data_IF_731531902885
#
_entry.id   IF_731531902885
#
_cell.length_a   1.000
_cell.length_b   1.000
_cell.length_c   1.000
_cell.angle_alpha   90.00
_cell.angle_beta   90.00
_cell.angle_gamma   90.00
#
_symmetry.space_group_name_H-M   'P 1'
#
loop_
_entity.id
_entity.type
_entity.pdbx_description
1 polymer ?
#
# COMPACT_ATOMS: atom_id res chain seq x y z
N UNK A 1 -8.68 16.82 11.11
CA UNK A 1 -9.20 16.92 10.34
C UNK A 1 -8.05 16.12 9.07
N UNK A 2 -7.21 15.53 8.91
CA UNK A 2 -6.05 15.45 8.20
C UNK A 2 -6.44 15.49 6.17
N UNK A 3 -6.71 14.47 6.10
CA UNK A 3 -6.86 13.91 4.86
C UNK A 3 -8.56 13.91 4.69
N UNK A 4 -9.12 14.68 3.84
CA UNK A 4 -10.44 15.01 3.27
C UNK A 4 -11.23 13.84 2.39
N UNK A 5 -10.02 13.76 1.22
CA UNK A 5 -10.14 13.28 0.37
C UNK A 5 -9.73 12.32 -0.21
N UNK A 6 -10.43 10.48 -0.83
CA UNK A 6 -9.21 9.76 -1.55
C UNK A 6 -7.94 10.25 -2.37
N UNK A 7 -8.61 11.56 -3.12
CA UNK A 7 -7.70 11.64 -4.10
C UNK A 7 -6.44 12.38 -3.57
N UNK A 8 -6.43 13.06 -2.17
CA UNK A 8 -5.86 13.98 -1.78
C UNK A 8 -4.81 12.93 -0.89
N UNK A 9 -5.32 12.19 -0.71
CA UNK A 9 -4.50 10.55 0.21
C UNK A 9 -3.75 10.77 -1.19
N UNK A 10 -3.88 9.94 -2.28
CA UNK A 10 -3.76 8.97 -3.19
C UNK A 10 -2.54 9.73 -3.14
N UNK A 11 -1.94 11.03 -3.47
CA UNK A 11 -0.58 11.30 -3.86
C UNK A 11 0.47 11.49 -2.55
N UNK A 12 -0.18 11.37 -1.10
CA UNK A 12 0.52 11.33 -0.52
C UNK A 12 1.20 9.81 -0.45
N UNK A 13 0.31 8.91 -0.42
CA UNK A 13 0.81 7.60 -0.75
C UNK A 13 1.72 7.20 -1.75
N UNK A 14 1.33 7.63 -2.90
CA UNK A 14 2.36 7.82 -3.81
C UNK A 14 3.62 8.34 -3.17
N UNK A 15 3.94 9.32 -2.64
CA UNK A 15 4.76 10.24 -2.61
C UNK A 15 5.59 9.14 -1.50
N UNK A 16 5.16 8.45 -0.83
CA UNK A 16 5.44 7.60 0.81
C UNK A 16 5.76 6.57 -0.04
N UNK A 17 5.36 5.49 -1.38
CA UNK A 17 5.84 5.08 -1.99
C UNK A 17 7.56 5.05 -2.96
N UNK A 18 7.42 6.11 -3.45
CA UNK A 18 8.92 6.99 -3.84
C UNK A 18 9.71 6.67 -2.78
N UNK A 19 9.46 6.74 -1.89
CA UNK A 19 10.47 7.34 -0.85
C UNK A 19 11.36 5.82 -0.89
N UNK A 20 10.70 4.82 -0.98
CA UNK A 20 11.03 3.21 -0.17
C UNK A 20 10.88 2.69 1.01
N UNK A 21 9.91 3.62 1.64
CA UNK A 21 9.45 3.13 3.26
C UNK A 21 8.44 2.93 3.09
N UNK A 22 7.58 2.97 2.21
CA UNK A 22 6.16 2.10 1.87
C UNK A 22 6.08 1.02 0.95
N UNK A 23 5.48 0.29 0.69
CA UNK A 23 5.26 -1.00 -0.16
C UNK A 23 4.03 -1.73 -0.25
N UNK A 24 3.73 -1.68 -1.48
CA UNK A 24 2.23 -2.81 -2.01
C UNK A 24 2.29 -3.94 -0.82
N UNK A 25 1.70 -4.39 -0.35
CA UNK A 25 1.72 -5.18 0.08
C UNK A 25 0.81 -6.68 -0.60
N UNK A 26 0.97 -8.10 -0.61
CA UNK A 26 0.63 -8.97 -1.18
C UNK A 26 -0.83 -9.44 -1.08
N UNK A 27 -1.24 -8.72 0.12
CA UNK A 27 -2.76 -8.58 0.35
C UNK A 27 -3.54 -7.50 0.17
N UNK A 28 -3.56 -6.99 -1.25
CA UNK A 28 -3.95 -5.82 -1.20
C UNK A 28 -4.14 -4.32 -0.71
N UNK A 29 -3.24 -4.57 0.54
CA UNK A 29 -3.12 -3.24 1.11
C UNK A 29 -1.76 -2.69 1.06
N UNK A 30 -1.28 -1.65 2.07
CA UNK A 30 0.48 -1.11 2.26
C UNK A 30 0.62 -1.26 3.13
N UNK A 31 2.27 -1.39 3.14
CA UNK A 31 2.65 -1.72 4.66
C UNK A 31 3.75 -0.96 4.69
N UNK A 32 3.74 -0.39 5.68
CA UNK A 32 5.38 0.68 6.09
C UNK A 32 6.40 -0.42 6.27
N UNK A 33 7.24 -0.09 5.66
CA UNK A 33 8.92 -1.23 5.79
C UNK A 33 9.50 -0.54 6.89
N UNK A 34 9.25 -0.98 8.26
CA UNK A 34 10.15 -0.70 9.50
C UNK A 34 11.43 -0.87 9.31
N UNK A 35 12.39 -0.15 8.49
CA UNK A 35 13.62 -0.54 8.50
C UNK A 35 14.49 0.78 9.30
N UNK A 36 15.84 0.37 9.81
CA UNK A 36 16.52 1.39 10.54
C UNK A 36 16.59 2.44 9.94
N UNK A 37 16.98 2.41 8.72
CA UNK A 37 16.89 3.60 8.09
C UNK A 37 15.24 4.45 7.97
N UNK A 38 14.01 3.72 8.35
CA UNK A 38 12.80 4.79 8.50
C UNK A 38 13.15 4.96 9.68
N UNK A 39 13.55 4.52 10.93
CA UNK A 39 13.15 4.67 12.03
C UNK A 39 13.95 6.55 12.20
N UNK A 40 15.25 6.62 10.75
CA UNK A 40 15.51 8.04 11.54
C UNK A 40 15.02 9.51 10.24
N UNK A 41 14.04 8.43 9.69
CA UNK A 41 13.62 9.07 7.99
C UNK A 41 12.12 10.08 9.08
N UNK A 42 12.61 11.48 8.98
CA UNK A 42 12.08 12.40 9.18
C UNK A 42 11.64 12.57 10.92
N UNK A 43 10.69 13.53 11.68
CA UNK A 43 11.03 13.53 12.61
C UNK A 43 9.71 12.30 13.62
N UNK A 44 9.40 12.11 14.74
CA UNK A 44 8.38 11.17 15.27
C UNK A 44 7.14 12.04 14.75
N UNK A 45 6.91 13.12 14.92
CA UNK A 45 5.40 13.45 14.38
C UNK A 45 5.20 13.30 12.87
N UNK A 46 6.38 13.08 12.02
CA UNK A 46 6.09 12.38 10.60
C UNK A 46 6.00 11.04 10.28
N UNK A 47 6.73 10.42 11.17
CA UNK A 47 6.05 8.89 11.17
C UNK A 47 4.51 8.51 11.86
N UNK A 48 4.40 9.81 12.73
CA UNK A 48 3.08 9.27 13.32
C UNK A 48 2.18 9.72 11.92
N UNK A 49 2.51 10.46 11.19
CA UNK A 49 1.22 10.95 10.12
C UNK A 49 1.25 10.30 8.81
N UNK A 50 2.19 9.32 9.06
CA UNK A 50 2.86 7.98 7.78
C UNK A 50 1.88 7.24 8.32
N UNK A 51 1.90 6.78 9.82
CA UNK A 51 1.20 5.64 10.14
C UNK A 51 -0.69 6.11 9.89
N UNK A 52 -0.78 7.28 10.58
CA UNK A 52 -2.26 7.41 10.59
C UNK A 52 -2.97 7.60 8.76
N UNK A 53 -1.48 7.94 7.59
CA UNK A 53 -1.77 8.11 6.50
C UNK A 53 -2.37 6.71 6.05
N UNK A 54 -1.17 5.97 6.31
CA UNK A 54 -1.66 4.55 5.77
C UNK A 54 -2.82 3.44 6.66
N UNK A 55 -3.16 4.15 7.97
CA UNK A 55 -4.18 3.25 8.31
C UNK A 55 -5.64 3.75 7.49
N UNK A 56 -5.52 4.85 6.95
CA UNK A 56 -6.55 5.66 6.54
C UNK A 56 -7.00 4.69 5.71
N UNK A 57 -5.86 4.63 4.36
CA UNK A 57 -5.95 3.80 3.30
C UNK A 57 -6.22 2.68 2.92
N UNK A 58 -5.79 1.83 4.45
CA UNK A 58 -6.09 0.57 4.46
C UNK A 58 -7.31 -0.01 4.94
N UNK A 59 -7.74 1.31 5.18
CA UNK A 59 -9.21 1.16 5.79
C UNK A 59 -10.29 1.04 4.85
N UNK A 60 -9.80 2.40 4.13
CA UNK A 60 -11.00 2.47 2.80
C UNK A 60 -10.75 1.09 1.79
N UNK A 61 -9.29 0.75 1.17
CA UNK A 61 -9.54 -0.56 0.43
C UNK A 61 -10.36 -1.61 1.37
N UNK A 62 -9.99 -1.61 2.57
CA UNK A 62 -10.43 -2.91 3.06
C UNK A 62 -11.97 -2.97 3.15
N UNK A 63 -12.47 -1.53 2.80
CA UNK A 63 -14.26 -1.04 3.30
C UNK A 63 -14.44 -1.58 1.39
N UNK A 64 -13.79 -1.78 0.74
CA UNK A 64 -13.98 -1.37 -0.97
C UNK A 64 -14.13 -2.65 -1.12
N UNK A 65 -13.15 -3.90 -0.29
CA UNK A 65 -13.08 -5.05 -0.47
C UNK A 65 -14.49 -5.71 0.24
N UNK A 66 -14.36 -5.53 1.30
CA UNK A 66 -15.68 -5.73 1.84
C UNK A 66 -16.85 -5.72 1.09
N UNK A 67 -17.07 -4.34 0.84
CA UNK A 67 -18.21 -3.86 -0.07
C UNK A 67 -18.70 -4.68 -1.24
N UNK A 68 -17.31 -5.37 -1.86
CA UNK A 68 -17.62 -5.73 -3.26
C UNK A 68 -17.77 -7.46 -3.20
N UNK A 69 -17.55 -7.82 -2.07
CA UNK A 69 -18.16 -9.12 -1.86
C UNK A 69 -19.02 -9.16 -1.24
N UNK A 70 -20.19 -8.04 -0.73
CA UNK A 70 -21.41 -8.35 -0.05
C UNK A 70 -22.17 -7.93 -1.70
N UNK A 71 -21.79 -7.10 -1.91
CA UNK A 71 -22.83 -6.58 -3.42
C UNK A 71 -22.91 -7.53 -4.46
N UNK A 72 -21.68 -8.29 -4.37
CA UNK A 72 -21.67 -9.57 -5.69
C UNK A 72 -22.47 -10.65 -4.88
N UNK A 73 -22.61 -10.78 -3.39
CA UNK A 73 -22.85 -12.44 -3.03
C UNK A 73 -21.59 -13.08 -2.82
N UNK A 74 -20.45 -12.68 -2.78
CA UNK A 74 -19.57 -13.85 -2.92
C UNK A 74 -19.08 -14.30 -1.45
N UNK A 75 -18.86 -15.24 -1.16
CA UNK A 75 -18.57 -16.14 0.20
C UNK A 75 -17.61 -15.61 0.76
N UNK A 76 -17.37 -15.26 2.21
CA UNK A 76 -15.51 -14.40 2.44
C UNK A 76 -14.36 -15.41 1.97
N UNK A 77 -15.02 -16.78 1.69
CA UNK A 77 -13.57 -17.66 0.99
C UNK A 77 -13.27 -16.90 -0.02
N UNK A 78 -14.08 -15.62 -1.13
CA UNK A 78 -13.40 -15.14 -1.90
C UNK A 78 -12.24 -14.03 -1.85
N UNK A 79 -12.39 -13.54 -0.47
CA UNK A 79 -11.68 -12.45 -0.37
C UNK A 79 -10.11 -12.72 -0.74
N UNK A 80 -9.45 -13.41 -0.29
CA UNK A 80 -7.86 -13.90 -0.66
C UNK A 80 -8.00 -13.28 -2.37
N UNK A 81 -8.92 -13.95 -3.44
CA UNK A 81 -9.16 -14.21 -4.40
C UNK A 81 -9.00 -12.09 -4.85
N UNK A 82 -10.17 -11.63 -4.40
CA UNK A 82 -10.13 -10.12 -4.55
C UNK A 82 -8.53 -9.37 -4.09
N UNK A 83 -8.28 -9.81 -2.97
CA UNK A 83 -7.19 -8.84 -2.53
C UNK A 83 -6.11 -9.32 -3.53
N UNK A 84 -5.81 -10.52 -4.21
CA UNK A 84 -4.48 -10.83 -5.02
C UNK A 84 -5.21 -9.92 -6.58
N UNK A 85 -6.56 -9.72 -7.12
CA UNK A 85 -7.07 -8.99 -7.88
C UNK A 85 -6.39 -7.73 -8.08
N UNK A 86 -6.82 -6.84 -6.83
CA UNK A 86 -6.70 -5.77 -6.18
C UNK A 86 -4.79 -5.47 -6.62
N UNK A 87 -4.25 -6.43 -5.96
CA UNK A 87 -2.59 -6.12 -5.41
C UNK A 87 -2.05 -6.17 -6.59
N UNK A 88 -2.42 -6.91 -8.09
CA UNK A 88 -1.79 -7.12 -8.88
C UNK A 88 -2.68 -5.91 -10.24
N UNK A 89 -3.76 -5.08 -9.53
CA UNK A 89 -3.72 -4.02 -10.03
C UNK A 89 -3.18 -2.73 -10.00
N UNK A 90 -3.00 -2.52 -8.34
CA UNK A 90 -2.07 -1.67 -8.02
C UNK A 90 -0.65 -1.80 -8.85
N UNK A 91 -0.25 -3.00 -8.58
CA UNK A 91 1.18 -3.22 -9.06
C UNK A 91 1.32 -2.76 -10.48
N UNK A 92 0.21 -3.13 -11.52
CA UNK A 92 0.17 -2.74 -13.15
C UNK A 92 0.82 -1.40 -12.72
N UNK A 93 0.29 -0.37 -11.98
CA UNK A 93 0.28 1.01 -12.62
C UNK A 93 1.74 1.32 -11.28
N UNK A 94 2.15 0.72 -10.84
CA UNK A 94 3.35 1.35 -9.92
C UNK A 94 4.56 1.77 -11.12
N UNK A 95 5.39 2.85 -10.95
CA UNK A 95 6.38 3.12 -11.32
C UNK A 95 7.54 2.08 -11.34
N UNK A 96 8.83 1.44 -12.22
CA UNK A 96 9.70 0.47 -12.09
C UNK A 96 10.28 0.76 -11.30
N UNK A 97 11.14 0.07 -10.15
CA UNK A 97 11.89 0.76 -9.31
C UNK A 97 11.05 0.73 -7.72
N UNK A 98 9.86 0.90 -7.98
CA UNK A 98 9.07 1.04 -6.58
C UNK A 98 8.95 -0.39 -5.71
N UNK A 99 9.41 -0.58 -4.17
CA UNK A 99 8.99 -1.69 -3.95
C UNK A 99 7.55 -2.05 -3.69
N UNK A 100 7.30 -3.67 -3.40
CA UNK A 100 5.86 -4.20 -3.61
C UNK A 100 6.69 -5.47 -2.30
N UNK A 101 5.38 -6.39 -2.16
CA UNK A 101 5.89 -7.66 -1.68
C UNK A 101 5.26 -8.62 -2.52
N UNK A 102 5.97 -9.39 -2.97
CA UNK A 102 6.50 -10.59 -3.61
C UNK A 102 5.37 -11.86 -2.94
N UNK A 103 5.41 -13.04 -4.17
CA UNK A 103 4.32 -14.33 -3.34
C UNK A 103 4.52 -14.74 -2.05
N UNK A 104 6.17 -14.75 -2.06
CA UNK A 104 7.27 -15.32 -0.88
C UNK A 104 7.01 -14.44 0.39
N UNK A 105 6.99 -13.21 0.45
CA UNK A 105 6.45 -12.18 1.28
C UNK A 105 7.52 -11.58 1.93
N UNK A 106 8.66 -11.33 0.44
CA UNK A 106 9.71 -10.91 0.26
C UNK A 106 9.63 -9.52 -0.07
N UNK A 107 10.45 -8.68 -0.18
CA UNK A 107 10.72 -7.24 -0.70
C UNK A 107 11.10 -7.29 -2.07
N UNK A 108 10.33 -7.03 -2.97
CA UNK A 108 10.89 -6.85 -4.65
C UNK A 108 10.91 -5.55 -5.01
N UNK A 109 11.19 -5.43 -6.59
CA UNK A 109 11.55 -3.85 -7.44
C UNK A 109 10.47 -3.69 -8.27
N UNK A 110 9.58 -3.07 -8.90
CA UNK A 110 8.91 -3.29 -9.95
C UNK A 110 9.89 -3.43 -11.03
N UNK A 111 9.48 -3.99 -11.82
CA UNK A 111 10.55 -4.02 -13.04
C UNK A 111 12.20 -4.67 -12.64
N UNK A 112 12.03 -5.24 -11.55
CA UNK A 112 13.18 -6.36 -10.97
C UNK A 112 14.07 -5.29 -10.63
N UNK A 113 14.72 -4.13 -10.46
CA UNK A 113 15.33 -3.61 -9.96
C UNK A 113 15.39 -2.25 -8.97
N UNK A 114 16.04 -1.99 -8.14
CA UNK A 114 15.58 -0.34 -7.63
C UNK A 114 15.69 0.53 -8.47
N UNK A 115 14.79 1.77 -7.88
CA UNK A 115 14.65 3.05 -8.77
C UNK A 115 16.44 3.42 -8.86
N UNK A 116 17.06 4.05 -9.64
CA UNK A 116 17.79 4.86 -9.83
C UNK A 116 18.19 6.10 -9.19
N UNK A 117 19.56 6.51 -8.66
CA UNK A 117 19.42 7.84 -8.37
C UNK A 117 20.08 8.63 -9.14
#
# INVERSE_FOLDING_TARGET
QAIRTRAARAHLIEAFLETGHLMEANNGLVSILRTSEYKHFGSSPDRDRNAQLVLGENGDRWALYEGILNASNFSPKSLPALQRIFFEAHLAVLPDGTKFEDESGNVAYKGGVPASK
#
